data_IF_810467060732
#
_entry.id   IF_810467060732
#
_cell.length_a   1.000
_cell.length_b   1.000
_cell.length_c   1.000
_cell.angle_alpha   90.00
_cell.angle_beta   90.00
_cell.angle_gamma   90.00
#
_symmetry.space_group_name_H-M   'P 1'
#
loop_
_entity.id
_entity.type
_entity.pdbx_description
1 polymer ?
#
# COMPACT_ATOMS: atom_id res chain seq x y z
N UNK A 1 -15.87 -3.25 -4.06
CA UNK A 1 -16.75 -2.62 -4.76
C UNK A 1 -16.37 -1.20 -3.91
N UNK A 2 -15.99 -0.05 -4.31
CA UNK A 2 -16.64 0.89 -5.29
C UNK A 2 -16.03 2.21 -5.56
N UNK A 3 -15.29 2.45 -6.39
CA UNK A 3 -14.70 4.10 -6.86
C UNK A 3 -15.48 4.76 -6.01
N UNK A 4 -14.64 5.97 -5.29
CA UNK A 4 -15.38 7.37 -4.70
C UNK A 4 -14.86 7.85 -6.15
N UNK A 5 -16.10 8.52 -6.69
CA UNK A 5 -16.16 9.44 -8.16
C UNK A 5 -15.01 10.74 -7.66
N UNK A 6 -14.81 10.72 -9.18
CA UNK A 6 -14.22 11.85 -9.60
C UNK A 6 -14.63 13.17 -9.82
N UNK A 7 -14.01 14.40 -9.01
CA UNK A 7 -15.07 15.68 -9.69
C UNK A 7 -14.66 15.96 -10.77
N UNK A 8 -15.38 16.68 -11.60
CA UNK A 8 -14.51 17.17 -12.65
C UNK A 8 -14.71 18.55 -12.93
N UNK A 9 -13.99 19.37 -13.78
CA UNK A 9 -13.42 20.84 -13.47
C UNK A 9 -14.72 21.63 -13.87
N UNK A 10 -14.49 22.82 -13.57
CA UNK A 10 -15.44 23.75 -14.14
C UNK A 10 -14.39 25.33 -14.43
N UNK A 11 -14.76 25.60 -15.88
CA UNK A 11 -13.81 26.55 -16.66
C UNK A 11 -13.51 28.10 -15.79
N UNK A 12 -12.60 27.61 -16.11
CA UNK A 12 -11.04 29.05 -16.08
C UNK A 12 -11.98 30.87 -15.96
N UNK A 13 -12.06 31.43 -14.89
CA UNK A 13 -12.33 32.59 -15.23
C UNK A 13 -10.49 33.74 -15.30
N UNK A 14 -10.60 34.18 -16.28
CA UNK A 14 -8.96 35.19 -16.47
C UNK A 14 -9.16 36.76 -14.96
N UNK A 15 -7.97 36.85 -14.56
CA UNK A 15 -7.56 38.22 -14.08
C UNK A 15 -6.00 38.20 -13.81
N UNK A 16 -5.45 38.84 -14.94
CA UNK A 16 -4.48 39.86 -14.70
C UNK A 16 -4.51 40.89 -13.51
N UNK A 17 -3.44 41.18 -12.78
CA UNK A 17 -2.34 41.33 -12.46
C UNK A 17 -1.61 41.81 -10.93
N UNK A 18 -0.59 41.85 -10.67
CA UNK A 18 0.43 42.92 -10.63
C UNK A 18 1.96 41.99 -9.70
N UNK A 19 2.45 43.00 -10.37
CA UNK A 19 4.43 42.02 -9.72
C UNK A 19 4.62 43.03 -8.44
N UNK A 20 5.45 42.63 -7.53
CA UNK A 20 6.68 42.87 -7.38
C UNK A 20 7.29 42.39 -5.77
N UNK A 21 8.86 42.61 -5.64
CA UNK A 21 9.10 42.29 -4.57
C UNK A 21 10.44 40.96 -4.37
N UNK A 22 11.08 40.91 -5.06
CA UNK A 22 12.28 40.03 -4.57
C UNK A 22 12.70 39.77 -3.47
N UNK A 23 12.76 38.95 -2.85
CA UNK A 23 13.50 38.61 -1.21
C UNK A 23 14.09 37.25 -1.53
N UNK A 24 15.68 37.60 -1.37
CA UNK A 24 16.23 36.27 -1.79
C UNK A 24 15.67 34.96 -0.91
N UNK A 25 15.72 33.97 -1.80
CA UNK A 25 15.69 32.89 -1.39
C UNK A 25 17.10 31.88 -0.67
N UNK A 26 16.90 31.11 0.23
CA UNK A 26 18.59 30.73 0.49
C UNK A 26 18.71 28.98 -0.09
N UNK A 27 19.75 29.16 -0.16
CA UNK A 27 20.39 28.31 -1.41
C UNK A 27 19.68 27.29 -1.62
N UNK A 28 19.54 26.48 -2.90
CA UNK A 28 19.22 25.34 -3.18
C UNK A 28 19.65 24.39 -2.92
N UNK A 29 18.90 22.75 -2.38
CA UNK A 29 20.06 22.00 -1.98
C UNK A 29 20.14 21.49 -3.51
N UNK A 30 21.53 21.63 -3.79
CA UNK A 30 22.24 20.95 -4.99
C UNK A 30 21.79 19.64 -5.02
N UNK A 31 20.84 19.31 -5.99
CA UNK A 31 20.86 17.65 -6.33
C UNK A 31 22.01 17.10 -7.04
N UNK A 32 22.77 16.44 -6.20
CA UNK A 32 23.42 15.27 -6.07
C UNK A 32 22.97 14.36 -7.01
N UNK A 33 23.45 14.33 -8.20
CA UNK A 33 23.71 12.86 -9.16
C UNK A 33 23.77 11.78 -8.73
N UNK A 34 22.93 11.02 -7.44
CA UNK A 34 23.48 9.72 -6.73
C UNK A 34 23.02 8.90 -8.31
N UNK A 35 23.79 8.09 -8.51
CA UNK A 35 22.93 7.22 -8.94
C UNK A 35 21.87 6.02 -8.38
N UNK A 36 20.77 5.98 -8.52
CA UNK A 36 19.60 6.16 -7.85
C UNK A 36 19.52 4.47 -7.75
N UNK A 37 20.32 3.77 -7.85
CA UNK A 37 20.77 2.36 -7.27
C UNK A 37 22.24 2.37 -7.18
N UNK A 38 22.96 2.33 -5.90
CA UNK A 38 24.27 2.16 -6.17
C UNK A 38 24.84 0.90 -5.87
N UNK A 39 25.08 0.33 -6.66
CA UNK A 39 25.59 -1.23 -6.66
C UNK A 39 26.62 -1.76 -5.76
N UNK A 40 27.09 -0.72 -4.78
CA UNK A 40 27.89 -0.67 -3.74
C UNK A 40 27.29 -1.17 -2.16
N UNK A 41 25.95 -0.75 -2.06
CA UNK A 41 25.20 -0.47 -1.00
C UNK A 41 23.94 -1.87 -1.62
N UNK A 42 23.94 -2.92 -0.43
CA UNK A 42 22.29 -3.67 -0.08
C UNK A 42 21.41 -2.86 -0.34
N UNK A 43 20.48 -3.30 -1.54
CA UNK A 43 19.16 -3.24 -1.43
C UNK A 43 17.88 -3.71 -0.48
N UNK A 44 16.94 -2.78 -0.08
CA UNK A 44 15.80 -3.62 0.40
C UNK A 44 14.59 -3.02 -0.62
N UNK A 45 14.40 -4.37 -0.48
CA UNK A 45 12.35 -4.41 -1.38
C UNK A 45 11.66 -4.33 -0.44
N UNK A 46 10.95 -3.12 -0.77
CA UNK A 46 9.48 -3.38 0.27
C UNK A 46 8.38 -3.06 -0.24
N UNK A 47 7.34 -3.73 0.13
CA UNK A 47 6.51 -4.09 -1.13
C UNK A 47 5.23 -4.22 -0.46
N UNK A 48 4.26 -3.64 -1.09
CA UNK A 48 2.73 -3.74 -0.46
C UNK A 48 2.21 -4.83 -1.11
N UNK A 49 1.26 -5.09 -0.10
CA UNK A 49 0.61 -6.48 -0.44
C UNK A 49 -0.83 -6.05 -1.17
N UNK A 50 -1.90 -5.59 -0.82
CA UNK A 50 -3.07 -5.62 -2.07
C UNK A 50 -3.14 -4.87 -3.00
N UNK A 51 -3.35 -4.79 -4.24
CA UNK A 51 -3.22 -4.35 -5.41
C UNK A 51 -1.80 -3.78 -5.70
N UNK A 52 -0.54 -4.32 -5.20
CA UNK A 52 0.60 -4.71 -5.44
C UNK A 52 1.04 -5.66 -5.63
N UNK A 53 1.37 -6.72 -4.69
CA UNK A 53 1.94 -8.20 -4.93
C UNK A 53 0.39 -9.27 -5.32
N UNK A 54 -0.01 -8.80 -4.82
CA UNK A 54 -1.95 -9.45 -5.32
C UNK A 54 -2.28 -8.50 -6.61
N UNK A 55 -3.40 -9.10 -7.64
CA UNK A 55 -3.92 -8.17 -8.47
C UNK A 55 -4.78 -6.95 -8.02
N UNK A 56 -5.37 -7.58 -6.66
CA UNK A 56 -6.72 -6.99 -6.52
C UNK A 56 -7.06 -6.93 -4.86
N UNK A 57 -7.21 -5.94 -4.03
CA UNK A 57 -7.55 -5.87 -2.60
C UNK A 57 -8.38 -7.35 -2.41
N UNK A 58 -7.71 -8.17 -0.74
CA UNK A 58 -7.85 -9.65 -0.45
C UNK A 58 -8.57 -9.59 0.74
N UNK A 59 -9.04 -8.38 1.02
CA UNK A 59 -10.15 -8.19 2.15
C UNK A 59 -11.65 -8.81 2.46
N UNK A 60 -12.04 -8.49 1.37
CA UNK A 60 -13.29 -9.47 0.79
C UNK A 60 -12.96 -11.01 0.74
N UNK A 61 -11.89 -11.40 0.61
CA UNK A 61 -11.65 -13.00 0.46
C UNK A 61 -11.38 -13.32 1.78
N UNK A 62 -10.37 -12.64 2.54
CA UNK A 62 -10.79 -12.82 4.30
C UNK A 62 -11.95 -12.90 5.16
N UNK A 63 -12.80 -11.69 4.59
CA UNK A 63 -14.25 -12.02 5.27
C UNK A 63 -15.24 -12.93 4.54
N UNK A 64 -14.79 -13.20 3.52
CA UNK A 64 -15.50 -14.65 3.08
C UNK A 64 -15.17 -15.75 3.70
N UNK A 65 -13.87 -16.05 3.97
CA UNK A 65 -13.51 -17.10 5.04
C UNK A 65 -14.09 -16.88 6.16
N UNK A 66 -13.99 -15.89 6.97
CA UNK A 66 -14.83 -15.58 8.34
C UNK A 66 -16.56 -15.97 8.26
N UNK A 67 -16.92 -15.85 7.02
CA UNK A 67 -18.47 -16.01 6.95
C UNK A 67 -18.79 -17.57 6.70
N UNK A 68 -17.87 -17.98 5.63
CA UNK A 68 -17.88 -19.76 5.46
C UNK A 68 -17.70 -20.38 6.55
N UNK A 69 -17.54 -20.35 7.91
CA UNK A 69 -17.35 -20.65 9.07
C UNK A 69 -18.37 -20.19 10.06
N UNK A 70 -18.84 -19.23 9.72
CA UNK A 70 -20.08 -19.19 10.86
C UNK A 70 -21.53 -18.45 9.89
N UNK A 71 -22.22 -19.74 9.19
CA UNK A 71 -23.42 -19.63 8.56
C UNK A 71 -24.44 -18.67 9.20
N UNK A 72 -24.37 -19.19 10.67
CA UNK A 72 -25.53 -18.07 11.67
C UNK A 72 -25.78 -16.57 11.61
N UNK A 73 -24.09 -16.10 11.40
CA UNK A 73 -23.85 -14.94 11.57
C UNK A 73 -23.84 -14.32 10.24
N UNK A 74 -25.05 -12.93 10.03
CA UNK A 74 -24.95 -12.64 8.62
C UNK A 74 -23.68 -11.55 8.28
N UNK A 75 -22.55 -12.39 8.49
CA UNK A 75 -21.08 -12.00 8.29
C UNK A 75 -20.94 -10.99 6.96
N UNK A 76 -21.56 -11.55 5.61
CA UNK A 76 -21.36 -10.33 4.53
C UNK A 76 -22.33 -9.11 4.80
N UNK A 77 -23.66 -9.72 5.54
CA UNK A 77 -24.60 -8.21 5.75
C UNK A 77 -23.94 -7.10 6.30
N UNK A 78 -23.04 -7.72 7.38
CA UNK A 78 -22.28 -6.78 8.75
C UNK A 78 -21.42 -6.17 7.85
N UNK A 79 -20.74 -6.95 6.96
CA UNK A 79 -19.42 -6.43 6.48
C UNK A 79 -19.73 -5.30 5.39
N UNK A 80 -20.79 -5.23 4.44
CA UNK A 80 -21.51 -4.58 3.96
C UNK A 80 -21.83 -3.36 4.63
N UNK A 81 -22.76 -3.14 5.90
CA UNK A 81 -22.84 -2.12 6.48
C UNK A 81 -21.85 -1.66 6.82
N UNK A 82 -20.51 -2.46 7.30
CA UNK A 82 -18.93 -1.35 7.85
C UNK A 82 -18.66 -0.85 6.57
N UNK A 83 -18.23 -1.91 5.42
CA UNK A 83 -17.98 -0.83 4.40
C UNK A 83 -18.43 0.71 3.73
N UNK A 84 -19.92 0.14 4.02
CA UNK A 84 -20.69 1.59 3.76
C UNK A 84 -20.44 2.58 4.86
N UNK A 85 -20.45 2.26 5.78
CA UNK A 85 -20.23 3.41 7.12
C UNK A 85 -18.32 3.58 7.21
N UNK A 86 -17.30 3.61 6.41
CA UNK A 86 -16.26 3.68 5.64
C UNK A 86 -16.80 4.54 4.92
N UNK A 87 -16.99 4.26 3.62
CA UNK A 87 -17.03 5.22 2.74
C UNK A 87 -17.78 6.12 3.01
N UNK A 88 -18.66 6.67 4.03
CA UNK A 88 -19.46 7.55 3.76
C UNK A 88 -18.58 8.63 4.91
N UNK A 89 -18.08 7.77 5.93
CA UNK A 89 -17.18 8.56 7.12
C UNK A 89 -16.01 9.60 6.59
N UNK A 90 -15.31 8.55 5.40
CA UNK A 90 -14.19 8.80 4.63
C UNK A 90 -14.79 10.12 3.54
N UNK A 91 -15.93 9.65 2.35
CA UNK A 91 -16.42 10.80 1.87
C UNK A 91 -16.58 12.04 2.80
N UNK A 92 -17.69 12.04 3.45
CA UNK A 92 -17.95 13.49 5.08
C UNK A 92 -16.20 13.92 5.30
N UNK A 93 -15.40 13.42 5.59
CA UNK A 93 -14.08 14.00 6.37
C UNK A 93 -13.57 14.76 5.03
N UNK A 94 -13.12 13.62 4.30
CA UNK A 94 -12.76 14.49 3.07
C UNK A 94 -13.40 15.70 2.13
N UNK A 95 -14.67 15.84 1.91
CA UNK A 95 -15.45 16.74 1.82
C UNK A 95 -15.02 17.94 2.95
N UNK A 96 -15.42 17.94 4.42
CA UNK A 96 -14.97 18.56 5.43
C UNK A 96 -13.53 19.20 5.10
N UNK A 97 -12.20 18.10 5.35
CA UNK A 97 -10.78 18.94 5.20
C UNK A 97 -11.11 19.68 4.20
N UNK A 98 -11.02 19.55 2.70
CA UNK A 98 -11.52 19.76 1.50
C UNK A 98 -12.41 20.07 1.09
N UNK A 99 -12.94 21.26 1.05
CA UNK A 99 -14.57 21.70 1.20
C UNK A 99 -14.96 22.08 -0.40
N UNK A 100 -13.48 22.68 -0.85
CA UNK A 100 -13.84 23.14 -2.20
C UNK A 100 -13.34 21.87 -3.10
N UNK A 101 -13.31 20.66 -2.74
CA UNK A 101 -12.60 19.94 -3.73
C UNK A 101 -11.00 19.88 -4.01
N UNK A 102 -10.71 21.18 -3.72
CA UNK A 102 -9.35 21.52 -4.34
C UNK A 102 -8.21 20.45 -3.29
N UNK A 103 -7.63 19.29 -3.49
CA UNK A 103 -6.75 18.78 -2.91
C UNK A 103 -5.46 19.18 -2.90
N UNK A 104 -4.61 18.94 -1.84
CA UNK A 104 -3.12 19.70 -1.73
C UNK A 104 -2.22 19.94 -2.70
N UNK A 105 -1.58 20.97 -2.65
CA UNK A 105 -0.16 21.08 -4.05
C UNK A 105 1.06 20.71 -3.79
N UNK A 106 1.23 20.80 -2.35
CA UNK A 106 2.50 20.22 -1.77
C UNK A 106 2.48 18.90 -1.18
N UNK A 107 3.86 18.36 -1.27
CA UNK A 107 3.93 16.81 -0.36
C UNK A 107 3.62 17.23 1.09
N UNK A 108 4.36 18.61 1.80
CA UNK A 108 3.45 18.51 3.12
C UNK A 108 1.83 18.83 3.31
N UNK A 109 1.42 19.34 2.42
CA UNK A 109 -0.05 19.27 2.80
C UNK A 109 -0.93 18.06 2.47
N UNK A 110 -0.34 17.05 1.87
CA UNK A 110 -0.42 16.04 1.54
C UNK A 110 -0.35 14.95 2.73
N UNK A 111 0.43 14.65 3.31
CA UNK A 111 1.05 14.66 4.69
C UNK A 111 -0.15 14.79 5.44
N UNK A 112 -0.33 16.07 5.64
CA UNK A 112 -1.38 16.75 6.53
C UNK A 112 -2.36 15.93 6.52
N UNK A 113 -2.99 16.36 5.37
CA UNK A 113 -4.81 15.78 4.86
C UNK A 113 -4.29 14.08 5.40
N UNK A 114 -3.62 12.95 4.81
CA UNK A 114 -3.57 12.02 4.85
C UNK A 114 -3.40 11.56 6.96
N UNK A 115 -2.86 12.59 7.53
CA UNK A 115 -2.66 12.15 8.95
C UNK A 115 -4.24 12.66 9.59
N UNK A 116 -4.83 13.24 8.88
CA UNK A 116 -6.23 13.84 9.45
C UNK A 116 -6.83 12.81 9.24
N UNK A 117 -7.09 11.93 7.95
CA UNK A 117 -7.89 10.60 7.82
C UNK A 117 -7.41 9.16 8.52
N UNK A 118 -6.12 9.60 8.89
CA UNK A 118 -5.82 8.37 10.15
C UNK A 118 -7.16 7.98 11.34
N UNK A 119 -7.69 9.09 11.58
CA UNK A 119 -8.91 8.77 12.28
C UNK A 119 -10.04 7.65 11.99
N UNK A 120 -10.30 7.97 10.63
CA UNK A 120 -11.30 7.33 9.72
C UNK A 120 -10.90 5.84 9.68
N UNK A 121 -9.80 5.62 9.82
CA UNK A 121 -9.71 4.07 9.43
C UNK A 121 -9.13 3.71 10.95
N UNK A 122 -8.90 4.53 11.68
CA UNK A 122 -8.88 3.67 13.44
C UNK A 122 -10.56 3.27 13.40
N UNK A 123 -11.23 4.25 13.68
CA UNK A 123 -12.68 4.19 12.93
C UNK A 123 -13.51 2.87 12.64
N UNK A 124 -12.77 3.07 11.10
CA UNK A 124 -13.10 1.65 10.52
C UNK A 124 -12.59 0.20 10.64
N UNK A 125 -11.65 0.24 11.55
CA UNK A 125 -10.96 -0.94 12.23
C UNK A 125 -11.94 -1.37 13.85
N UNK A 126 -11.86 -0.21 14.22
CA UNK A 126 -12.77 -0.38 15.30
C UNK A 126 -14.00 -0.87 15.50
N UNK A 127 -15.13 -0.40 14.15
CA UNK A 127 -16.31 -0.88 14.34
C UNK A 127 -16.25 -2.61 13.39
N UNK A 128 -14.87 -2.65 12.32
CA UNK A 128 -15.14 -4.18 12.55
C UNK A 128 -14.81 -4.95 13.39
N UNK A 129 -13.89 -4.94 14.00
CA UNK A 129 -13.28 -5.41 15.52
C UNK A 129 -14.56 -5.92 16.37
N UNK A 130 -15.49 -4.70 16.99
CA UNK A 130 -16.56 -4.15 17.48
C UNK A 130 -17.61 -5.99 17.04
N UNK A 131 -18.02 -5.54 15.76
CA UNK A 131 -19.15 -6.54 15.21
C UNK A 131 -18.70 -8.12 14.80
N UNK A 132 -17.32 -8.46 15.65
CA UNK A 132 -16.89 -9.71 15.63
C UNK A 132 -17.08 -10.51 14.55
N UNK A 133 -16.66 -10.14 13.42
CA UNK A 133 -17.00 -10.40 11.83
C UNK A 133 -15.46 -11.45 12.11
N UNK A 134 -14.33 -11.65 12.91
CA UNK A 134 -13.65 -12.59 12.60
C UNK A 134 -13.36 -12.98 13.88
N UNK A 135 -14.42 -13.25 14.84
CA UNK A 135 -14.25 -13.90 16.50
C UNK A 135 -14.65 -15.13 15.66
N UNK A 136 -14.32 -16.53 16.53
CA UNK A 136 -13.65 -17.97 16.11
C UNK A 136 -13.09 -18.02 14.94
N UNK A 137 -12.05 -17.04 14.63
CA UNK A 137 -10.97 -18.03 13.39
C UNK A 137 -10.21 -18.31 14.19
N UNK A 138 -9.68 -19.29 13.86
CA UNK A 138 -8.40 -20.11 13.85
C UNK A 138 -6.82 -20.18 12.73
N UNK A 139 -5.88 -20.11 13.62
CA UNK A 139 -4.58 -19.97 11.93
C UNK A 139 -5.26 -21.64 11.05
N UNK A 140 -5.51 -22.59 11.68
CA UNK A 140 -6.04 -23.68 10.66
C UNK A 140 -6.99 -22.95 9.68
N UNK A 141 -8.17 -22.80 9.90
CA UNK A 141 -9.56 -21.73 9.04
C UNK A 141 -8.87 -20.71 7.92
N UNK A 142 -8.03 -19.93 8.51
CA UNK A 142 -7.45 -18.73 7.52
C UNK A 142 -6.22 -19.61 6.68
N UNK A 143 -5.22 -20.34 7.36
CA UNK A 143 -4.69 -21.21 5.92
C UNK A 143 -5.27 -21.90 4.90
N UNK A 144 -6.31 -22.67 5.45
CA UNK A 144 -7.23 -23.55 4.59
C UNK A 144 -8.30 -22.50 3.52
N UNK A 145 -8.94 -21.93 4.12
CA UNK A 145 -9.48 -20.17 3.10
C UNK A 145 -8.43 -19.46 2.20
N UNK A 146 -7.20 -19.54 2.45
CA UNK A 146 -6.03 -18.59 2.05
C UNK A 146 -5.60 -19.78 0.36
N UNK A 147 -5.44 -21.16 0.64
CA UNK A 147 -5.11 -22.20 0.34
C UNK A 147 -5.86 -22.55 -1.24
N UNK A 148 -7.67 -21.94 -0.47
CA UNK A 148 -8.56 -22.57 -1.39
C UNK A 148 -8.69 -20.83 -2.39
N UNK A 149 -8.41 -20.10 -1.63
CA UNK A 149 -8.36 -18.84 -2.48
C UNK A 149 -7.62 -18.35 -3.55
N UNK A 150 -6.51 -18.95 -3.26
CA UNK A 150 -5.31 -19.37 -4.17
C UNK A 150 -5.74 -20.15 -5.13
N UNK A 151 -6.23 -21.17 -4.86
CA UNK A 151 -6.87 -22.40 -6.07
C UNK A 151 -7.30 -21.77 -6.99
N UNK A 152 -8.62 -21.51 -6.10
CA UNK A 152 -9.86 -20.76 -6.90
C UNK A 152 -9.83 -19.34 -7.46
N UNK A 153 -8.66 -19.22 -7.44
CA UNK A 153 -8.12 -17.28 -8.53
C UNK A 153 -8.91 -16.28 -7.71
N UNK A 154 -9.56 -16.46 -6.52
CA UNK A 154 -10.29 -15.09 -5.93
C UNK A 154 -8.98 -14.51 -5.31
N UNK A 155 -7.83 -14.85 -5.03
CA UNK A 155 -6.48 -14.42 -4.59
C UNK A 155 -5.27 -15.10 -5.86
N UNK A 156 -4.85 -13.73 -6.41
CA UNK A 156 -3.92 -13.95 -7.56
C UNK A 156 -2.75 -13.13 -7.54
N UNK A 157 -1.89 -13.62 -7.41
CA UNK A 157 -0.52 -12.81 -7.27
C UNK A 157 -0.31 -12.11 -9.01
N UNK A 158 0.32 -10.85 -8.73
CA UNK A 158 0.81 -10.35 -10.00
C UNK A 158 1.72 -11.01 -10.62
N UNK A 159 1.37 -11.01 -12.01
CA UNK A 159 2.87 -11.46 -13.12
C UNK A 159 3.80 -10.88 -12.66
N UNK A 160 4.75 -12.38 -12.51
CA UNK A 160 5.95 -12.19 -12.59
C UNK A 160 6.43 -12.40 -11.01
N UNK A 161 5.71 -11.55 -10.36
CA UNK A 161 6.13 -11.59 -8.75
C UNK A 161 6.98 -13.03 -8.44
N UNK A 162 6.24 -14.77 -8.46
CA UNK A 162 7.60 -14.72 -8.11
C UNK A 162 8.54 -15.51 -8.24
N UNK A 163 9.38 -15.19 -9.72
CA UNK A 163 10.68 -14.88 -10.47
C UNK A 163 11.12 -13.75 -10.05
N UNK A 164 10.25 -12.67 -9.73
CA UNK A 164 11.10 -11.93 -8.96
C UNK A 164 11.29 -11.99 -7.59
N UNK A 165 10.40 -12.62 -6.72
CA UNK A 165 11.08 -12.50 -5.06
C UNK A 165 12.28 -13.70 -5.04
N UNK A 166 12.07 -14.67 -6.04
CA UNK A 166 13.23 -15.30 -5.72
C UNK A 166 14.60 -14.95 -6.47
N UNK A 167 14.49 -14.55 -7.55
CA UNK A 167 15.94 -13.58 -7.87
C UNK A 167 16.28 -12.72 -6.56
N UNK A 168 15.15 -11.75 -5.99
CA UNK A 168 15.87 -11.26 -4.89
C UNK A 168 16.11 -11.80 -3.74
N UNK A 169 15.81 -12.70 -3.62
CA UNK A 169 16.17 -14.03 -2.34
C UNK A 169 17.33 -15.01 -3.16
N UNK A 170 17.44 -14.89 -3.68
CA UNK A 170 19.16 -15.22 -4.84
C UNK A 170 20.28 -14.83 -4.04
N UNK A 171 19.75 -13.27 -3.92
CA UNK A 171 21.42 -12.10 -4.12
C UNK A 171 21.28 -12.02 -2.69
N UNK A 172 22.72 -12.11 -2.04
CA UNK A 172 23.34 -11.87 -0.90
C UNK A 172 23.02 -10.17 -0.32
N UNK A 173 23.60 -9.32 -1.32
CA UNK A 173 23.07 -8.05 -1.19
C UNK A 173 21.76 -8.04 -1.22
N UNK A 174 20.31 -8.36 -1.14
CA UNK A 174 19.17 -8.29 -1.12
C UNK A 174 18.57 -8.31 -0.10
N UNK A 175 17.58 -7.75 0.35
CA UNK A 175 16.11 -8.07 1.25
C UNK A 175 15.20 -7.82 1.50
N UNK A 176 13.94 -8.42 1.99
CA UNK A 176 12.39 -8.25 1.12
C UNK A 176 11.87 -8.29 2.22
N UNK A 177 10.50 -6.87 2.05
CA UNK A 177 10.14 -6.92 2.89
C UNK A 177 8.67 -6.63 2.57
N UNK A 178 7.28 -7.43 2.62
CA UNK A 178 5.82 -6.84 2.54
C UNK A 178 5.40 -5.96 3.60
N UNK A 179 5.26 -4.36 2.82
CA UNK A 179 4.84 -3.25 4.21
C UNK A 179 3.46 -3.36 3.95
N UNK A 180 2.23 -3.54 4.65
CA UNK A 180 0.67 -3.80 4.40
C UNK A 180 0.25 -3.22 5.63
N UNK A 181 -1.07 -2.60 5.40
CA UNK A 181 -2.26 -2.16 6.25
C UNK A 181 -3.18 -3.71 6.24
N UNK A 182 -2.91 -4.19 5.72
CA UNK A 182 -3.89 -5.37 5.67
C UNK A 182 -4.32 -6.01 7.12
N UNK A 183 -5.40 -6.65 7.33
CA UNK A 183 -5.78 -7.36 8.96
C UNK A 183 -4.89 -8.34 9.36
N UNK A 184 -4.73 -9.37 8.42
CA UNK A 184 -4.05 -10.56 9.08
C UNK A 184 -2.55 -11.47 8.04
N UNK A 185 -1.72 -10.92 9.15
CA UNK A 185 0.09 -10.85 8.29
C UNK A 185 -0.11 -12.90 8.10
N UNK A 186 -0.91 -13.57 9.09
CA UNK A 186 -1.35 -14.71 8.22
C UNK A 186 -1.99 -15.46 7.36
N UNK A 187 -2.52 -14.79 6.92
CA UNK A 187 -3.43 -14.45 5.57
C UNK A 187 -2.32 -14.18 4.53
N UNK A 188 -2.03 -13.49 4.52
CA UNK A 188 -1.13 -13.10 3.59
C UNK A 188 0.41 -13.84 4.05
N UNK A 189 0.60 -14.49 4.92
CA UNK A 189 1.85 -15.63 4.85
C UNK A 189 1.20 -16.85 3.80
N UNK A 190 -0.38 -17.29 4.56
CA UNK A 190 -0.78 -18.03 3.88
C UNK A 190 -0.85 -18.36 2.49
N UNK A 191 -1.35 -17.18 1.95
CA UNK A 191 -1.64 -16.97 0.24
C UNK A 191 -0.32 -17.50 -0.44
N UNK A 192 0.76 -16.42 0.45
CA UNK A 192 2.27 -17.24 -0.05
C UNK A 192 2.86 -18.65 -0.05
N UNK A 193 2.27 -19.19 0.66
CA UNK A 193 3.06 -20.32 0.93
C UNK A 193 1.95 -21.32 -0.12
N UNK A 194 0.94 -21.25 -0.20
CA UNK A 194 -0.45 -21.71 -1.21
C UNK A 194 -0.03 -21.39 -2.66
N UNK A 195 0.79 -20.38 -2.88
CA UNK A 195 1.54 -20.07 -4.14
C UNK A 195 3.03 -20.36 -4.35
N UNK A 196 3.71 -20.93 -3.74
CA UNK A 196 5.07 -21.12 -3.42
C UNK A 196 6.04 -20.12 -3.44
N UNK A 197 5.58 -19.40 -2.81
CA UNK A 197 6.34 -17.92 -2.59
C UNK A 197 6.55 -17.38 -1.01
N UNK A 198 7.28 -18.26 -0.67
CA UNK A 198 7.03 -18.36 0.81
C UNK A 198 8.77 -17.26 0.90
N UNK A 199 8.01 -16.42 2.05
CA UNK A 199 8.84 -15.39 2.73
C UNK A 199 8.85 -15.54 4.21
N UNK A 200 9.60 -15.50 4.85
CA UNK A 200 10.33 -15.85 6.38
C UNK A 200 9.20 -14.74 7.21
N UNK A 201 8.36 -15.24 7.99
CA UNK A 201 7.73 -14.59 8.61
C UNK A 201 7.64 -13.02 9.75
N UNK A 202 8.59 -13.13 9.67
CA UNK A 202 9.53 -11.16 10.21
C UNK A 202 9.79 -10.69 9.14
N UNK A 203 9.37 -10.64 7.78
CA UNK A 203 9.62 -10.22 6.41
C UNK A 203 8.42 -9.65 6.02
N UNK A 204 6.85 -10.04 6.78
CA UNK A 204 5.33 -9.82 6.64
C UNK A 204 5.55 -8.62 7.74
N UNK A 205 5.41 -6.88 7.44
CA UNK A 205 5.09 -6.31 8.23
C UNK A 205 3.35 -5.72 8.22
N UNK A 206 2.80 -6.68 8.37
CA UNK A 206 1.15 -6.36 8.87
C UNK A 206 0.55 -6.42 10.08
N UNK A 207 -0.64 -5.98 9.68
CA UNK A 207 -1.59 -6.32 11.40
C UNK A 207 -1.55 -7.87 11.31
N UNK A 208 -2.67 -8.38 12.47
CA UNK A 208 -2.97 -9.67 12.51
C UNK A 208 -4.29 -9.37 13.48
N UNK A 209 -5.21 -10.76 13.26
CA UNK A 209 -5.88 -10.55 14.35
C UNK A 209 -5.80 -11.47 15.97
N UNK A 210 -6.22 -11.09 16.20
CA UNK A 210 -5.42 -11.57 17.66
C UNK A 210 -5.91 -13.49 18.03
N UNK A 211 -5.06 -13.88 19.02
CA UNK A 211 -5.21 -15.17 19.42
C UNK A 211 -4.62 -15.96 18.30
N UNK A 212 -4.12 -15.87 17.18
CA UNK A 212 -4.01 -16.59 15.67
C UNK A 212 -2.42 -17.50 16.33
N UNK A 213 -1.99 -16.70 16.64
CA UNK A 213 -0.14 -17.60 17.03
C UNK A 213 -0.27 -18.17 18.72
N UNK A 214 -1.53 -18.22 19.13
CA UNK A 214 -1.30 -19.18 20.42
C UNK A 214 -2.37 -20.22 19.92
N UNK A 215 -2.88 -20.50 18.76
CA UNK A 215 -3.77 -21.52 18.82
C UNK A 215 -5.15 -21.44 19.12
N UNK A 216 -5.43 -20.27 20.10
CA UNK A 216 -6.59 -20.37 20.36
C UNK A 216 -7.63 -19.39 18.96
N UNK A 217 -8.88 -19.62 19.36
CA UNK A 217 -9.75 -18.87 17.93
C UNK A 217 -9.81 -17.22 18.81
N UNK A 218 -9.36 -16.60 17.31
CA UNK A 218 -9.74 -14.80 17.34
C UNK A 218 -10.54 -14.72 18.40
N UNK A 219 -10.81 -13.56 19.03
CA UNK A 219 -11.50 -12.73 19.14
C UNK A 219 -13.06 -12.06 18.49
N UNK A 220 -11.61 -11.60 17.46
CA UNK A 220 -11.91 -10.75 16.23
C UNK A 220 -11.64 -9.20 16.33
N UNK A 221 -10.83 -9.00 17.24
CA UNK A 221 -9.77 -8.06 17.12
C UNK A 221 -8.47 -7.67 16.62
N UNK A 222 -8.32 -6.71 15.93
CA UNK A 222 -7.12 -6.32 14.85
C UNK A 222 -6.35 -5.67 15.71
N UNK A 223 -4.99 -6.39 16.07
CA UNK A 223 -3.58 -6.01 16.49
C UNK A 223 -2.54 -5.75 16.03
N UNK A 224 -1.50 -5.05 16.36
CA UNK A 224 -0.19 -5.36 15.76
C UNK A 224 0.41 -6.87 15.83
N UNK A 225 1.19 -7.00 14.71
CA UNK A 225 2.01 -8.24 15.18
C UNK A 225 3.27 -8.56 16.02
N UNK A 226 3.93 -7.61 16.79
CA UNK A 226 4.18 -7.60 17.93
C UNK A 226 3.53 -6.68 18.88
N UNK A 227 3.01 -7.74 19.84
CA UNK A 227 2.43 -6.87 20.93
C UNK A 227 3.27 -6.37 22.21
N UNK A 228 4.58 -6.25 21.48
CA UNK A 228 5.55 -5.56 22.35
C UNK A 228 5.87 -3.89 21.91
N UNK A 229 4.93 -2.78 22.16
CA UNK A 229 5.13 -1.47 21.55
C UNK A 229 4.77 -1.07 20.20
N UNK A 230 4.06 -2.64 19.38
CA UNK A 230 4.08 -1.47 18.17
C UNK A 230 2.39 -0.96 18.12
N UNK A 231 2.77 0.34 16.80
CA UNK A 231 1.56 0.49 16.21
C UNK A 231 0.87 -0.24 15.83
N UNK A 232 -0.25 0.26 14.79
CA UNK A 232 -0.96 -0.60 13.79
C UNK A 232 -0.55 -0.01 12.95
N UNK A 233 -0.82 -0.67 11.57
CA UNK A 233 -0.07 -0.17 10.16
C UNK A 233 -1.65 0.21 9.31
N UNK A 234 -2.05 1.39 9.41
CA UNK A 234 -3.61 2.04 8.77
C UNK A 234 -3.26 2.86 8.19
N UNK A 235 -2.11 3.59 7.98
CA UNK A 235 -2.25 4.83 7.32
C UNK A 235 -0.48 5.03 6.63
N UNK A 236 -0.79 5.53 5.27
CA UNK A 236 0.92 5.80 4.93
C UNK A 236 1.77 6.68 6.08
N UNK A 237 1.20 7.30 6.94
CA UNK A 237 2.25 7.82 7.82
C UNK A 237 2.94 6.33 9.14
N UNK A 238 1.84 5.52 8.88
CA UNK A 238 2.42 3.91 9.37
C UNK A 238 3.16 3.54 8.60
N UNK A 239 2.93 3.32 7.58
CA UNK A 239 4.27 2.25 6.28
C UNK A 239 5.56 3.47 6.46
N UNK A 240 5.20 4.38 6.70
CA UNK A 240 6.19 5.13 6.11
C UNK A 240 7.52 5.37 7.63
N UNK A 241 6.69 5.26 8.59
CA UNK A 241 7.61 4.74 10.25
C UNK A 241 8.23 3.46 9.92
N UNK A 242 7.44 3.03 9.81
CA UNK A 242 8.34 1.36 9.52
C UNK A 242 9.05 1.05 8.61
N UNK A 243 9.23 1.85 7.39
CA UNK A 243 10.16 1.81 6.31
C UNK A 243 11.26 2.65 6.46
N UNK A 244 11.15 3.41 7.30
CA UNK A 244 12.44 4.50 7.86
C UNK A 244 12.97 3.63 8.88
N UNK A 245 12.85 2.90 9.89
CA UNK A 245 12.89 1.76 10.64
C UNK A 245 14.40 0.65 9.56
N UNK A 246 13.80 0.34 8.32
CA UNK A 246 14.32 -0.62 7.53
C UNK A 246 15.81 -0.31 7.60
N UNK A 247 17.12 -0.63 7.16
CA UNK A 247 18.66 -0.07 6.99
C UNK A 247 18.54 -0.14 5.24
N UNK A 248 19.95 0.15 4.75
CA UNK A 248 20.03 0.11 3.50
C UNK A 248 19.41 0.72 2.70
N UNK A 249 19.55 0.54 1.06
CA UNK A 249 19.04 1.40 -0.19
C UNK A 249 17.45 1.08 -0.20
N UNK A 250 16.48 1.58 -0.43
CA UNK A 250 15.33 1.07 -0.44
C UNK A 250 14.30 1.58 -1.36
N UNK A 251 13.71 0.53 -2.31
CA UNK A 251 12.85 0.12 -3.22
C UNK A 251 11.72 0.13 -2.33
N UNK A 252 10.83 1.57 -2.75
CA UNK A 252 9.17 0.80 -1.86
C UNK A 252 8.22 0.48 -3.61
N UNK A 253 7.39 -0.08 -3.39
CA UNK A 253 6.42 -1.12 -4.72
C UNK A 253 5.58 -0.88 -3.88
N UNK A 254 3.78 -0.23 -4.68
CA UNK A 254 2.93 0.15 -3.77
C UNK A 254 2.03 0.58 -4.71
N UNK A 255 0.47 0.85 -4.70
CA UNK A 255 -0.39 1.00 -5.94
C UNK A 255 -1.37 2.15 -5.65
N UNK A 256 -1.35 2.43 -3.95
CA UNK A 256 -2.01 3.27 -3.38
C UNK A 256 -1.52 4.54 -3.01
N UNK A 257 -3.06 5.65 -2.21
CA UNK A 257 -2.69 6.57 -1.85
C UNK A 257 -1.71 6.46 -0.11
N UNK A 258 -2.43 5.10 0.35
CA UNK A 258 -1.19 4.34 1.68
C UNK A 258 -0.16 4.27 1.69
N UNK A 259 0.81 4.37 0.08
CA UNK A 259 1.93 3.87 -0.21
C UNK A 259 2.47 5.44 -0.25
N UNK A 260 1.91 6.36 -0.88
CA UNK A 260 2.53 7.79 -1.19
C UNK A 260 3.64 8.12 -0.65
N UNK A 261 3.50 8.00 0.90
CA UNK A 261 4.62 8.83 1.66
C UNK A 261 5.53 7.79 1.91
N UNK A 262 5.70 6.69 1.64
CA UNK A 262 6.87 5.22 1.31
C UNK A 262 7.43 5.73 0.01
N UNK A 263 6.79 5.92 -1.31
CA UNK A 263 7.15 5.74 -2.83
C UNK A 263 8.27 7.27 -2.51
N UNK A 264 7.30 8.18 -1.76
CA UNK A 264 8.68 9.43 -1.79
C UNK A 264 9.58 9.54 -1.36
N UNK A 265 9.33 8.85 -0.17
CA UNK A 265 10.60 8.66 0.64
C UNK A 265 11.87 7.62 0.25
N UNK A 266 11.75 6.80 -0.47
CA UNK A 266 12.33 5.79 -0.53
C UNK A 266 13.45 6.06 -1.30
N UNK A 267 14.65 5.70 -1.11
CA UNK A 267 15.42 5.87 -2.44
C UNK A 267 14.85 5.75 -4.22
N UNK A 268 14.21 4.62 -4.11
CA UNK A 268 13.28 4.67 -5.88
C UNK A 268 12.03 4.21 -5.07
N UNK A 269 10.93 5.09 -5.72
CA UNK A 269 9.69 4.45 -5.90
C UNK A 269 9.01 4.14 -6.91
N UNK A 270 8.39 2.76 -7.02
CA UNK A 270 7.54 2.23 -8.01
C UNK A 270 5.69 2.08 -7.77
N UNK A 271 5.14 3.00 -8.61
CA UNK A 271 4.17 2.78 -8.49
C UNK A 271 3.57 1.70 -9.64
N UNK A 272 2.56 0.80 -8.66
CA UNK A 272 2.09 -0.17 -9.45
C UNK A 272 1.23 -0.16 -10.16
N UNK A 273 0.77 -0.25 -11.36
CA UNK A 273 -0.32 0.05 -12.38
C UNK A 273 -0.62 -0.77 -13.40
N UNK A 274 -2.28 -1.09 -13.19
CA UNK A 274 -2.95 -1.92 -13.95
C UNK A 274 -3.41 -0.72 -15.51
N UNK A 275 -3.35 -1.76 -16.25
CA UNK A 275 -4.28 -1.10 -17.60
C UNK A 275 -5.81 -1.79 -17.81
N UNK A 276 -6.86 -1.34 -17.70
CA UNK A 276 -6.58 0.46 -17.16
C UNK A 276 -7.13 0.69 -15.98
N UNK A 277 -5.94 1.28 -15.55
CA UNK A 277 -5.54 1.58 -13.83
C UNK A 277 -7.23 1.16 -13.10
N UNK A 278 -6.78 1.03 -11.84
CA UNK A 278 -7.64 0.57 -10.65
C UNK A 278 -8.13 2.08 -10.05
N UNK A 279 -8.98 2.06 -9.08
CA UNK A 279 -9.27 3.48 -7.96
C UNK A 279 -8.23 4.02 -7.91
N UNK A 280 -7.61 2.65 -6.75
CA UNK A 280 -6.46 3.57 -6.02
C UNK A 280 -5.15 3.71 -6.95
N UNK A 281 -5.13 3.64 -7.73
CA UNK A 281 -3.94 3.64 -8.90
C UNK A 281 -4.23 5.17 -9.31
N UNK A 282 -5.57 5.11 -9.85
CA UNK A 282 -5.77 6.47 -10.30
C UNK A 282 -5.44 7.86 -9.09
N UNK A 283 -6.18 7.62 -7.99
CA UNK A 283 -5.68 8.40 -6.79
C UNK A 283 -4.65 8.73 -6.50
N UNK A 284 -3.42 7.41 -6.58
CA UNK A 284 -2.34 7.88 -6.41
C UNK A 284 -1.40 8.80 -7.77
N UNK A 285 -1.96 8.10 -8.89
CA UNK A 285 -1.07 8.84 -10.07
C UNK A 285 -2.26 10.37 -10.25
N UNK A 286 -2.99 10.21 -10.34
CA UNK A 286 -3.73 11.94 -9.54
C UNK A 286 -2.91 12.59 -8.50
N UNK A 287 -2.49 11.84 -7.52
CA UNK A 287 -1.93 12.95 -6.66
C UNK A 287 -0.09 13.47 -7.02
N UNK A 288 0.51 12.20 -7.74
CA UNK A 288 1.76 12.73 -7.83
C UNK A 288 1.70 13.75 -8.89
N UNK A 289 0.63 13.77 -9.97
CA UNK A 289 0.37 14.83 -10.73
C UNK A 289 0.46 16.19 -10.62
N UNK A 290 -0.99 16.41 -9.12
CA UNK A 290 -0.91 17.54 -8.57
C UNK A 290 0.24 18.07 -7.76
N UNK A 291 0.83 16.73 -7.17
CA UNK A 291 2.38 17.36 -6.64
C UNK A 291 3.34 17.66 -7.26
N UNK A 292 3.13 17.31 -8.06
CA UNK A 292 4.28 17.77 -9.39
C UNK A 292 5.49 17.23 -9.32
N UNK A 293 5.33 15.28 -9.13
CA UNK A 293 6.42 14.82 -8.98
C UNK A 293 6.06 13.66 -10.09
N UNK A 294 7.41 13.47 -10.85
CA UNK A 294 6.96 13.04 -12.42
C UNK A 294 6.92 11.42 -12.22
N UNK A 295 6.38 11.08 -13.20
CA UNK A 295 6.19 9.49 -12.72
C UNK A 295 6.01 8.49 -14.27
N UNK A 296 7.23 8.82 -14.84
CA UNK A 296 7.54 7.87 -16.15
C UNK A 296 7.15 6.30 -15.68
N UNK A 297 7.24 5.82 -17.12
CA UNK A 297 6.88 4.08 -16.73
C UNK A 297 8.32 3.44 -16.86
N UNK A 298 8.39 2.68 -15.61
CA UNK A 298 9.59 1.45 -15.58
C UNK A 298 10.77 1.58 -16.69
N UNK A 299 10.04 1.00 -17.33
CA UNK A 299 10.82 0.35 -18.65
C UNK A 299 11.37 1.80 -19.44
N UNK A 300 11.06 3.02 -19.63
CA UNK A 300 11.44 4.32 -19.76
C UNK A 300 12.81 5.28 -20.21
N UNK A 301 12.68 4.72 -18.21
CA UNK A 301 13.83 5.02 -17.82
C UNK A 301 15.01 4.65 -17.60
N UNK A 302 15.40 5.72 -19.34
CA UNK A 302 16.91 5.74 -19.56
C UNK A 302 18.09 5.67 -18.59
N UNK A 303 17.82 7.02 -17.80
CA UNK A 303 18.57 7.90 -16.93
C UNK A 303 18.23 8.28 -15.55
N UNK A 304 18.10 7.38 -14.35
CA UNK A 304 17.12 8.06 -13.07
C UNK A 304 17.82 9.03 -12.74
N UNK A 305 18.13 10.03 -13.47
CA UNK A 305 18.55 11.33 -12.97
C UNK A 305 17.69 12.46 -12.37
N UNK A 306 16.58 12.10 -12.89
CA UNK A 306 15.64 13.29 -12.86
C UNK A 306 14.24 12.63 -11.91
N UNK A 307 13.78 11.25 -11.85
CA UNK A 307 12.62 10.96 -11.25
C UNK A 307 13.11 9.44 -10.13
N UNK A 308 12.60 9.87 -8.88
CA UNK A 308 12.67 9.43 -7.72
C UNK A 308 11.44 8.63 -8.02
N UNK A 309 10.52 8.31 -8.53
CA UNK A 309 9.41 7.62 -8.82
C UNK A 309 9.47 7.31 -9.85
N UNK A 310 8.73 6.40 -10.58
CA UNK A 310 8.39 5.56 -11.68
C UNK A 310 6.92 4.59 -11.67
N UNK A 311 6.48 3.99 -12.24
CA UNK A 311 5.40 3.19 -12.69
C UNK A 311 5.91 1.75 -13.34
N UNK A 312 5.53 0.87 -12.82
CA UNK A 312 5.62 -0.25 -14.29
C UNK A 312 3.69 -1.39 -13.91
N UNK A 313 3.68 -2.45 -14.69
CA UNK A 313 2.44 -2.91 -15.20
C UNK A 313 2.86 -4.14 -13.97
N UNK A 314 3.51 -4.91 -13.72
CA UNK A 314 3.68 -6.17 -12.87
C UNK A 314 5.64 -6.38 -12.87
N UNK A 315 5.44 -7.11 -11.99
CA UNK A 315 6.77 -7.46 -11.56
C UNK A 315 8.01 -8.21 -13.00
N UNK A 316 7.28 -8.54 -13.93
CA UNK A 316 7.79 -8.93 -14.77
C UNK A 316 8.70 -8.12 -15.66
N UNK A 317 7.86 -6.37 -16.01
CA UNK A 317 8.33 -5.31 -16.20
C UNK A 317 9.72 -4.86 -15.33
N UNK A 318 9.58 -5.00 -14.11
CA UNK A 318 10.60 -4.51 -12.42
C UNK A 318 11.86 -5.28 -13.20
N UNK A 319 11.60 -6.71 -13.10
CA UNK A 319 12.38 -7.77 -13.47
C UNK A 319 13.38 -7.56 -14.39
N UNK A 320 12.52 -7.38 -15.96
CA UNK A 320 13.44 -6.84 -16.78
C UNK A 320 14.39 -5.19 -16.54
N UNK A 321 13.77 -4.62 -16.10
CA UNK A 321 14.68 -3.66 -15.86
C UNK A 321 15.83 -3.22 -14.72
N UNK A 322 15.55 -4.67 -13.83
CA UNK A 322 16.90 -4.96 -13.06
C UNK A 322 18.29 -5.32 -13.82
N UNK A 323 17.25 -5.89 -14.51
CA UNK A 323 18.38 -7.08 -15.51
C UNK A 323 18.85 -6.38 -16.69
N UNK A 324 18.08 -5.38 -17.21
CA UNK A 324 19.06 -4.36 -18.19
C UNK A 324 20.01 -3.22 -17.45
N UNK A 325 19.92 -2.74 -15.99
CA UNK A 325 21.19 -2.76 -15.45
C UNK A 325 22.58 -3.20 -14.70
N UNK A 326 22.05 -4.58 -15.01
CA UNK A 326 23.00 -5.56 -14.17
C UNK A 326 24.24 -5.73 -15.19
N UNK A 327 23.76 -5.84 -16.52
CA UNK A 327 25.05 -5.98 -17.71
C UNK A 327 25.57 -4.14 -17.99
#
# INVERSE_FOLDING_TARGET
MSSAPVARPAAACTRNVVSEGTLSLPRERTMSTKHVLDKAHPVHWIVDWDGTITQKDTLDTLVGIAASTKPALPTLHHWQRLSKAYVDEYTATLERLVPNGALPNTVHQEKQLLKQLKDVEAHSLSRVSSSAIFAGLTSHVIETGAQQAITSHHVQLRHGFSSFLQSIQSQAHHSFTILSVNWSRHFIRSCLEASASTVPSHAILANELDNLCSDEPSTGQIVPTNNVDGDLIMSSGDKLERMQAIKGQKVYIGDSWTDIECLIAADFGICMRDDPMGTSQKQLAHALERLGIPCPRLRDCHELNHSHVAWATDFAEIQDWIESRST
#
